data_IF_600774878490
#
_entry.id   IF_600774878490
#
_cell.length_a   1.000
_cell.length_b   1.000
_cell.length_c   1.000
_cell.angle_alpha   90.00
_cell.angle_beta   90.00
_cell.angle_gamma   90.00
#
_symmetry.space_group_name_H-M   'P 1'
#
loop_
_entity.id
_entity.type
_entity.pdbx_description
1 polymer ?
#
# COMPACT_ATOMS: atom_id res chain seq x y z
N UNK A 1 14.31 27.60 14.21
CA UNK A 1 13.20 27.10 14.71
C UNK A 1 12.36 26.36 13.72
N UNK A 2 11.95 25.17 12.62
CA UNK A 2 11.37 24.86 12.34
C UNK A 2 9.59 24.43 12.86
N UNK A 3 8.89 25.32 12.86
CA UNK A 3 7.31 25.25 13.06
C UNK A 3 6.83 24.02 12.63
N UNK A 4 5.87 23.28 13.85
CA UNK A 4 4.76 22.46 13.39
C UNK A 4 3.95 22.96 12.14
N UNK A 5 4.26 21.93 10.98
CA UNK A 5 3.26 21.94 9.83
C UNK A 5 1.63 21.72 10.43
N UNK A 6 0.81 22.68 10.54
CA UNK A 6 -0.55 22.67 11.28
C UNK A 6 -1.39 22.49 9.66
N UNK A 7 -1.54 21.72 8.94
CA UNK A 7 -1.95 21.28 7.38
C UNK A 7 -2.79 19.80 7.31
N UNK A 8 -3.98 19.67 6.53
CA UNK A 8 -4.27 18.31 6.54
C UNK A 8 -3.30 17.80 5.56
N UNK A 9 -3.33 18.35 4.61
CA UNK A 9 -2.19 18.09 3.44
C UNK A 9 -1.20 17.31 3.96
N UNK A 10 -0.65 18.14 4.40
CA UNK A 10 0.71 18.05 5.46
C UNK A 10 0.51 16.80 6.52
N UNK A 11 -0.70 16.55 7.54
CA UNK A 11 -0.65 15.66 8.12
C UNK A 11 -0.60 13.95 7.25
N UNK A 12 -1.80 14.02 6.87
CA UNK A 12 -1.61 12.87 5.63
C UNK A 12 -0.50 12.60 4.95
N UNK A 13 0.53 13.34 4.72
CA UNK A 13 2.12 12.98 3.91
C UNK A 13 2.55 12.37 5.40
N UNK A 14 3.07 13.25 6.52
CA UNK A 14 3.33 12.33 7.39
C UNK A 14 2.96 11.19 8.42
N UNK A 15 1.73 11.19 8.12
CA UNK A 15 0.95 9.63 8.79
C UNK A 15 1.61 8.73 7.81
N UNK A 16 1.72 9.17 6.53
CA UNK A 16 2.56 8.10 5.73
C UNK A 16 3.71 7.62 6.07
N UNK A 17 4.65 8.44 6.24
CA UNK A 17 6.12 8.19 6.63
C UNK A 17 6.45 7.63 8.18
N UNK A 18 5.30 8.12 8.86
CA UNK A 18 5.43 7.70 10.38
C UNK A 18 5.74 5.99 10.62
N UNK A 19 5.05 5.36 10.24
CA UNK A 19 4.92 4.14 10.44
C UNK A 19 6.16 3.26 9.62
N UNK A 20 7.12 4.09 8.90
CA UNK A 20 8.42 3.48 8.09
C UNK A 20 9.47 4.22 9.70
N UNK A 21 9.71 4.94 9.58
CA UNK A 21 9.91 5.60 10.89
C UNK A 21 10.32 4.95 12.40
N UNK A 22 9.23 4.05 12.55
CA UNK A 22 9.01 3.57 13.66
C UNK A 22 10.25 2.17 13.53
N UNK A 23 11.14 2.52 12.98
CA UNK A 23 12.18 1.57 12.72
C UNK A 23 13.08 0.85 13.76
N UNK A 24 12.43 0.50 14.96
CA UNK A 24 12.98 -0.83 15.71
C UNK A 24 11.47 -1.60 15.75
N UNK A 25 11.44 -2.94 15.54
CA UNK A 25 10.24 -3.71 14.78
C UNK A 25 9.93 -4.11 16.26
N UNK A 26 9.30 -3.92 16.87
CA UNK A 26 8.71 -4.29 18.03
C UNK A 26 7.25 -4.38 17.68
N UNK A 27 6.32 -4.10 16.58
CA UNK A 27 5.18 -4.35 16.14
C UNK A 27 5.27 -5.44 15.05
N UNK A 28 4.24 -6.25 14.59
CA UNK A 28 4.06 -6.91 13.08
C UNK A 28 3.79 -6.05 12.27
N UNK A 29 3.79 -6.17 10.91
CA UNK A 29 3.69 -5.61 9.83
C UNK A 29 2.05 -5.57 9.49
N UNK A 30 1.60 -6.66 10.16
CA UNK A 30 -0.21 -6.25 9.54
C UNK A 30 -0.40 -4.91 10.76
N UNK A 31 0.14 -4.98 12.06
CA UNK A 31 -0.62 -3.77 12.21
C UNK A 31 -0.13 -2.05 12.07
N UNK A 32 0.47 -1.94 11.41
CA UNK A 32 1.06 -0.73 10.37
C UNK A 32 -0.06 -0.92 8.96
N UNK A 33 -0.58 -1.73 8.79
CA UNK A 33 -2.11 -1.46 7.45
C UNK A 33 -2.94 -0.49 7.74
N UNK A 34 -3.89 -0.15 9.31
CA UNK A 34 -4.66 -0.23 9.60
C UNK A 34 -4.04 1.75 9.28
N UNK A 35 -2.79 1.85 10.04
CA UNK A 35 -2.47 3.72 9.89
C UNK A 35 -2.04 3.88 8.29
N UNK A 36 -1.57 3.19 8.01
CA UNK A 36 -1.21 3.40 6.31
C UNK A 36 -2.67 3.77 5.68
N UNK A 37 -3.90 3.10 6.11
CA UNK A 37 -5.47 2.71 5.28
C UNK A 37 -5.64 3.85 5.63
N UNK A 38 -5.52 4.69 6.90
CA UNK A 38 -6.21 5.97 7.67
C UNK A 38 -5.55 7.24 6.85
N UNK A 39 -4.72 6.90 6.33
CA UNK A 39 -4.07 8.28 5.23
C UNK A 39 -4.83 8.30 4.11
N UNK A 40 -5.16 7.13 3.61
CA UNK A 40 -6.50 7.03 2.47
C UNK A 40 -7.92 7.66 2.78
N UNK A 41 -8.60 7.95 3.35
CA UNK A 41 -9.97 9.21 3.82
C UNK A 41 -9.02 10.32 3.69
N UNK A 42 -8.29 10.60 5.00
CA UNK A 42 -7.53 12.26 4.77
C UNK A 42 -7.41 12.64 3.61
N UNK A 43 -6.19 11.83 2.80
CA UNK A 43 -6.33 12.46 1.31
C UNK A 43 -7.45 12.77 0.38
N UNK A 44 -8.40 12.16 0.42
CA UNK A 44 -9.97 12.46 0.39
C UNK A 44 -10.52 13.47 0.15
N UNK A 45 -10.11 14.12 1.58
CA UNK A 45 -10.78 15.55 2.53
C UNK A 45 -9.78 16.07 2.48
N UNK A 46 -8.56 16.13 1.73
CA UNK A 46 -7.22 17.03 1.39
C UNK A 46 -7.21 17.31 -0.16
N UNK A 47 -7.99 16.94 -0.78
CA UNK A 47 -7.57 16.90 -2.17
C UNK A 47 -5.98 16.93 -3.36
N UNK A 48 -5.48 15.53 -2.35
CA UNK A 48 -4.28 14.69 -2.79
C UNK A 48 -4.55 13.53 -3.76
N UNK A 49 -5.10 13.18 -4.72
CA UNK A 49 -5.43 11.82 -4.66
C UNK A 49 -4.61 11.32 -5.28
N UNK A 50 -3.37 11.78 -5.82
CA UNK A 50 -1.55 10.52 -5.41
C UNK A 50 -1.69 10.44 -4.43
N UNK A 51 -1.74 10.97 -3.21
CA UNK A 51 -1.59 10.73 -1.92
C UNK A 51 -1.97 9.44 -1.43
N UNK A 52 -3.29 9.66 -1.81
CA UNK A 52 -4.27 8.51 -1.61
C UNK A 52 -4.10 7.40 -2.45
N UNK A 53 -3.19 6.69 -3.40
CA UNK A 53 -2.23 5.92 -4.61
C UNK A 53 -1.48 6.10 -3.48
N UNK A 54 -0.48 6.76 -3.03
CA UNK A 54 0.61 6.03 -2.51
C UNK A 54 0.19 5.54 -1.58
N UNK A 55 -0.57 6.01 -0.61
CA UNK A 55 -0.64 5.15 0.28
C UNK A 55 -1.37 3.58 0.49
N UNK A 56 -2.31 3.42 -0.91
CA UNK A 56 -3.17 1.96 -0.96
C UNK A 56 -1.16 1.80 -1.56
N UNK A 57 -0.55 1.87 -2.54
CA UNK A 57 0.44 0.72 -2.54
C UNK A 57 1.09 0.31 -1.64
N UNK A 58 1.58 1.43 -0.71
CA UNK A 58 1.90 1.07 0.54
C UNK A 58 1.28 -0.18 1.33
N UNK A 59 -0.12 0.16 1.38
CA UNK A 59 -0.35 -0.92 2.16
C UNK A 59 -0.83 -2.59 1.39
N UNK A 60 -0.24 -2.34 0.47
CA UNK A 60 -0.12 -3.73 -0.20
C UNK A 60 0.96 -4.32 -0.21
N UNK A 61 2.17 -3.72 -0.53
CA UNK A 61 3.26 -3.97 -0.01
C UNK A 61 3.36 -4.94 1.72
N UNK A 62 2.69 -3.70 2.35
CA UNK A 62 2.34 -4.30 4.36
C UNK A 62 1.90 -5.28 4.00
N UNK A 63 0.52 -5.50 3.43
CA UNK A 63 -0.21 -6.45 3.32
C UNK A 63 0.87 -7.95 2.88
N UNK A 64 1.35 -7.77 2.07
CA UNK A 64 2.35 -9.11 1.14
C UNK A 64 3.36 -9.26 2.79
N UNK A 65 4.18 -8.47 3.00
CA UNK A 65 5.39 -8.49 4.25
C UNK A 65 4.12 -9.62 5.72
N UNK A 66 3.12 -9.42 5.80
CA UNK A 66 2.22 -9.57 6.55
C UNK A 66 1.54 -11.59 6.25
N UNK A 67 1.73 -11.37 4.90
CA UNK A 67 1.30 -12.47 4.38
C UNK A 67 -0.55 -13.09 4.68
N UNK A 68 -0.70 -11.87 3.97
CA UNK A 68 -2.15 -11.66 4.07
C UNK A 68 -2.49 -12.58 2.77
N UNK A 69 -3.86 -13.09 2.49
CA UNK A 69 -4.27 -14.12 1.52
C UNK A 69 -4.10 -13.94 0.21
N UNK A 70 -3.01 -14.08 -0.36
CA UNK A 70 -2.52 -13.86 -1.67
C UNK A 70 -4.49 -13.70 -2.68
N UNK A 71 -5.20 -14.10 -2.57
CA UNK A 71 -6.43 -14.10 -3.76
C UNK A 71 -7.20 -12.66 -3.33
N UNK A 72 -6.95 -11.98 -2.14
CA UNK A 72 -7.35 -10.66 -2.02
C UNK A 72 -6.77 -9.57 -2.75
N UNK A 73 -5.42 -9.85 -2.18
CA UNK A 73 -4.32 -9.17 -2.41
C UNK A 73 -4.06 -9.16 -4.13
N UNK A 74 -4.25 -10.30 -4.76
CA UNK A 74 -4.47 -10.13 -6.70
C UNK A 74 -5.51 -9.44 -6.77
N UNK A 75 -6.52 -9.30 -6.54
CA UNK A 75 -7.45 -8.93 -6.83
C UNK A 75 -7.93 -6.37 -5.88
N UNK A 76 -6.98 -7.11 -4.42
CA UNK A 76 -6.81 -5.53 -4.34
C UNK A 76 -5.77 -5.17 -5.61
N UNK A 77 -4.65 -5.31 -5.94
CA UNK A 77 -3.54 -4.90 -6.35
C UNK A 77 -3.87 -4.95 -7.88
N UNK A 78 -4.62 -5.58 -8.72
CA UNK A 78 -5.45 -5.33 -9.75
C UNK A 78 -6.39 -3.95 -9.76
N UNK A 79 -7.38 -3.74 -8.95
CA UNK A 79 -8.20 -2.76 -8.93
C UNK A 79 -7.40 -1.27 -8.67
N UNK A 80 -6.33 -1.59 -7.78
CA UNK A 80 -5.60 -0.39 -7.47
C UNK A 80 -4.43 -0.09 -8.63
N UNK A 81 -3.56 -1.15 -9.74
CA UNK A 81 -3.55 -0.86 -10.94
C UNK A 81 -4.25 0.14 -12.25
N UNK A 82 -5.68 -0.46 -11.90
CA UNK A 82 -6.50 0.52 -12.94
C UNK A 82 -7.01 1.81 -12.60
N UNK A 83 -6.49 1.93 -11.10
CA UNK A 83 -7.05 3.13 -10.06
C UNK A 83 -6.00 4.08 -10.92
N UNK A 84 -4.54 3.89 -10.77
CA UNK A 84 -3.68 4.21 -11.48
C UNK A 84 -3.08 4.69 -12.44
N UNK A 85 -3.69 4.20 -13.61
CA UNK A 85 -3.74 4.36 -15.01
C UNK A 85 -5.02 5.10 -14.95
N UNK A 86 -6.36 4.91 -14.48
CA UNK A 86 -6.48 6.45 -14.65
C UNK A 86 -6.36 7.90 -14.58
N UNK A 87 -6.04 8.06 -13.30
CA UNK A 87 -5.13 9.26 -13.05
C UNK A 87 -3.84 9.56 -13.46
N UNK A 88 -3.23 8.38 -14.31
CA UNK A 88 -2.25 8.60 -15.38
C UNK A 88 -0.53 8.49 -14.57
N UNK A 89 -0.59 7.92 -12.85
CA UNK A 89 0.63 7.30 -12.26
C UNK A 89 1.29 6.32 -12.71
N UNK A 90 1.92 6.47 -13.67
CA UNK A 90 2.58 5.63 -14.52
C UNK A 90 3.68 5.18 -13.50
N UNK A 91 4.32 5.68 -12.81
CA UNK A 91 5.49 5.09 -11.88
C UNK A 91 5.30 4.11 -10.67
N UNK A 92 4.11 4.83 -10.22
CA UNK A 92 3.21 3.10 -9.43
C UNK A 92 2.56 2.34 -10.04
N UNK A 93 2.42 2.73 -11.35
CA UNK A 93 2.02 1.12 -11.97
C UNK A 93 3.40 0.51 -11.90
N UNK A 94 4.51 0.83 -12.90
CA UNK A 94 5.89 0.00 -12.74
C UNK A 94 5.88 -0.37 -11.47
N UNK A 95 5.95 0.03 -9.96
CA UNK A 95 6.24 -0.27 -9.20
C UNK A 95 5.11 -1.59 -8.66
N UNK A 96 3.89 -1.49 -9.02
CA UNK A 96 2.72 -2.38 -8.43
C UNK A 96 2.96 -3.84 -9.17
N UNK A 97 3.19 -3.60 -10.81
CA UNK A 97 3.41 -5.01 -11.43
C UNK A 97 3.72 -5.59 -11.14
N UNK A 98 5.30 -5.38 -10.70
CA UNK A 98 6.00 -7.03 -10.23
C UNK A 98 5.16 -7.59 -8.99
N UNK A 99 4.60 -6.63 -7.78
CA UNK A 99 4.15 -7.26 -7.30
C UNK A 99 2.92 -7.76 -7.55
N UNK A 100 1.90 -7.29 -8.30
CA UNK A 100 1.11 -8.14 -8.65
C UNK A 100 1.50 -9.86 -9.32
N UNK A 101 2.70 -9.62 -10.33
CA UNK A 101 3.00 -10.77 -10.92
C UNK A 101 3.46 -11.73 -9.86
N UNK A 102 4.52 -11.03 -8.51
CA UNK A 102 4.36 -11.72 -7.58
C UNK A 102 3.81 -13.01 -6.61
N UNK A 103 2.75 -12.25 -6.59
CA UNK A 103 1.68 -12.61 -5.95
C UNK A 103 0.99 -13.42 -6.44
N UNK A 104 0.51 -13.65 -8.25
CA UNK A 104 0.32 -14.50 -9.08
C UNK A 104 1.17 -15.76 -8.54
N UNK A 105 2.59 -15.59 -8.92
CA UNK A 105 3.43 -16.22 -9.02
C UNK A 105 3.28 -17.50 -7.82
N UNK A 106 3.93 -16.93 -6.64
CA UNK A 106 2.90 -17.79 -5.09
C UNK A 106 1.54 -18.43 -4.88
N UNK A 107 1.05 -17.79 -5.89
CA UNK A 107 -0.76 -18.24 -5.68
C UNK A 107 -0.56 -19.88 -6.14
N UNK A 108 0.03 -19.38 -7.32
CA UNK A 108 -0.12 -20.44 -8.57
C UNK A 108 0.82 -21.85 -8.06
N UNK A 109 1.95 -21.55 -7.40
CA UNK A 109 2.64 -22.48 -6.41
C UNK A 109 2.04 -23.27 -5.78
N UNK A 110 1.54 -22.25 -5.07
CA UNK A 110 0.81 -22.84 -3.50
C UNK A 110 -0.52 -24.02 -3.86
N UNK A 111 -1.19 -23.69 -4.70
CA UNK A 111 -2.41 -24.68 -5.49
C UNK A 111 -1.74 -25.33 -6.12
N UNK A 112 -0.52 -25.95 -6.87
CA UNK A 112 0.29 -26.66 -7.38
C UNK A 112 0.88 -27.77 -6.56
N UNK A 113 0.86 -27.44 -5.09
CA UNK A 113 1.53 -28.75 -4.50
C UNK A 113 0.86 -29.66 -4.06
N UNK A 114 -0.16 -30.39 -4.92
CA UNK A 114 -1.08 -31.68 -5.15
C UNK A 114 -0.61 -32.43 -6.34
N UNK A 115 0.46 -33.12 -6.65
CA UNK A 115 0.85 -34.11 -7.35
C UNK A 115 2.44 -33.94 -7.95
N UNK A 116 3.27 -35.03 -7.28
CA UNK A 116 3.66 -35.63 -7.87
C UNK A 116 4.59 -36.85 -6.35
#
# INVERSE_FOLDING_TARGET
MVNRIESPAFEAKTSFWVPQFILHRTQPWANLIPMTMDGYPSGMKGGSPEHRLYCACFALFLSFFASRPLDGMQKETFIYIKQMEEYGQKFTITILQPLLQAIMNLRDTSSGSKTE
#
